data_IF_265748213361
#
_entry.id   IF_265748213361
#
_cell.length_a   1.000
_cell.length_b   1.000
_cell.length_c   1.000
_cell.angle_alpha   90.00
_cell.angle_beta   90.00
_cell.angle_gamma   90.00
#
_symmetry.space_group_name_H-M   'P 1'
#
loop_
_entity.id
_entity.type
_entity.pdbx_description
1 polymer ?
#
# COMPACT_ATOMS: atom_id res chain seq x y z
N UNK A 1 7.98 -9.91 6.90
CA UNK A 1 7.72 -8.70 6.00
C UNK A 1 7.55 -7.79 7.37
N UNK A 2 7.99 -7.13 7.60
CA UNK A 2 7.69 -5.76 8.83
C UNK A 2 7.53 -4.48 7.82
N UNK A 3 6.59 -3.84 8.49
CA UNK A 3 5.75 -2.56 7.76
C UNK A 3 7.10 -1.84 6.86
N UNK A 4 7.89 -1.47 7.07
CA UNK A 4 9.10 -0.84 6.83
C UNK A 4 9.50 -1.27 5.16
N UNK A 5 9.54 -2.59 5.21
CA UNK A 5 9.92 -3.60 4.35
C UNK A 5 8.44 -3.57 3.55
N UNK A 6 7.24 -3.73 3.48
CA UNK A 6 6.02 -3.50 2.89
C UNK A 6 6.22 -2.32 2.15
N UNK A 7 6.43 -0.96 3.03
CA UNK A 7 6.37 0.15 2.70
C UNK A 7 7.17 0.56 1.62
N UNK A 8 8.15 0.19 1.74
CA UNK A 8 9.74 0.15 1.01
C UNK A 8 9.53 -0.67 -0.86
N UNK A 9 9.14 -1.84 -0.45
CA UNK A 9 8.34 -2.08 -2.05
C UNK A 9 6.90 -1.59 -2.98
N UNK A 10 6.19 -0.87 -2.16
CA UNK A 10 5.27 -0.15 -2.31
C UNK A 10 5.98 1.07 -3.19
N UNK A 11 6.60 1.65 -2.21
CA UNK A 11 7.64 2.47 -3.11
C UNK A 11 8.01 2.46 -4.24
N UNK A 12 8.79 1.31 -4.31
CA UNK A 12 9.97 0.70 -5.12
C UNK A 12 8.91 0.74 -6.65
N UNK A 13 7.34 0.13 -6.49
CA UNK A 13 6.22 0.09 -7.33
C UNK A 13 6.15 1.48 -7.97
N UNK A 14 6.25 2.03 -6.99
CA UNK A 14 5.88 3.55 -7.58
C UNK A 14 6.75 4.27 -8.36
N UNK A 15 7.73 4.40 -7.94
CA UNK A 15 8.93 4.47 -8.59
C UNK A 15 9.07 3.80 -10.06
N UNK A 16 9.20 2.72 -10.33
CA UNK A 16 8.96 1.93 -11.44
C UNK A 16 7.69 2.21 -12.33
N UNK A 17 6.97 3.27 -11.83
CA UNK A 17 5.47 3.25 -12.68
C UNK A 17 5.76 3.93 -13.84
N UNK A 18 4.65 4.46 -14.86
CA UNK A 18 5.37 5.32 -16.13
C UNK A 18 3.57 6.32 -15.85
N UNK A 19 3.88 7.40 -15.98
CA UNK A 19 4.60 8.03 -14.68
C UNK A 19 4.25 7.64 -13.59
N UNK A 20 5.80 8.19 -13.37
CA UNK A 20 5.97 7.68 -11.52
C UNK A 20 5.22 8.27 -11.03
N UNK A 21 4.17 7.65 -9.87
CA UNK A 21 3.83 7.90 -8.77
C UNK A 21 4.25 8.25 -7.39
N UNK A 22 3.13 8.94 -6.99
CA UNK A 22 3.87 10.12 -6.33
C UNK A 22 3.51 9.42 -4.52
N UNK A 23 4.65 9.32 -3.99
CA UNK A 23 3.83 8.99 -2.57
C UNK A 23 4.22 9.83 -1.23
N UNK A 24 3.59 10.09 -0.42
CA UNK A 24 3.95 10.66 1.21
C UNK A 24 3.58 9.75 2.12
N UNK A 25 4.81 9.31 2.61
CA UNK A 25 4.75 8.27 3.98
C UNK A 25 4.25 9.07 4.90
N UNK A 26 3.37 8.86 5.88
CA UNK A 26 3.12 9.79 7.33
C UNK A 26 3.34 8.88 8.60
N UNK A 27 3.88 7.79 7.91
CA UNK A 27 4.90 6.75 9.55
C UNK A 27 5.70 7.92 10.42
N UNK A 28 6.10 8.74 10.06
CA UNK A 28 7.22 9.41 10.27
C UNK A 28 6.65 10.84 11.41
N UNK A 29 5.48 10.80 11.29
CA UNK A 29 4.74 12.21 11.81
C UNK A 29 4.50 11.58 13.19
N UNK A 30 5.27 12.90 13.61
CA UNK A 30 4.83 12.39 15.63
C UNK A 30 3.81 13.23 16.03
N UNK A 31 3.32 11.82 16.31
CA UNK A 31 1.83 11.81 17.31
C UNK A 31 1.86 12.54 18.45
N UNK A 32 2.84 12.75 19.20
CA UNK A 32 3.55 14.16 20.31
C UNK A 32 2.82 15.55 19.52
N UNK A 33 3.29 15.78 18.71
CA UNK A 33 3.16 17.09 17.78
C UNK A 33 2.18 17.42 17.07
N UNK A 34 1.58 16.45 16.54
CA UNK A 34 -0.03 16.44 15.64
C UNK A 34 -0.84 15.20 16.39
N UNK A 35 -1.47 15.67 17.59
CA UNK A 35 -2.25 14.59 18.32
C UNK A 35 -3.92 14.20 17.61
N UNK A 36 -4.11 15.31 17.08
CA UNK A 36 -5.33 15.59 15.90
C UNK A 36 -4.69 14.40 14.47
N UNK A 37 -3.44 14.16 14.22
CA UNK A 37 -3.51 13.50 13.47
C UNK A 37 -3.30 11.87 13.72
N UNK A 38 -3.68 11.26 15.17
CA UNK A 38 -3.82 10.06 15.46
C UNK A 38 -4.55 9.05 14.56
N UNK A 39 -3.96 7.77 14.49
CA UNK A 39 -4.84 7.21 13.35
C UNK A 39 -4.63 7.17 11.61
N UNK A 40 -4.13 8.48 11.71
CA UNK A 40 -3.95 9.06 10.40
C UNK A 40 -3.07 7.70 9.29
N UNK A 41 -3.60 7.71 7.88
CA UNK A 41 -3.51 6.84 7.27
C UNK A 41 -1.80 6.96 6.69
N UNK A 42 -1.35 5.80 6.93
CA UNK A 42 0.43 5.71 6.98
C UNK A 42 0.78 6.33 5.35
N UNK A 43 0.22 6.08 4.10
CA UNK A 43 0.10 6.19 2.79
C UNK A 43 -0.21 7.31 2.04
N UNK A 44 -0.04 7.87 1.76
CA UNK A 44 -1.29 9.28 0.48
C UNK A 44 -0.19 8.62 -0.86
N UNK A 45 -0.86 8.34 -1.75
CA UNK A 45 -0.46 7.64 -3.36
C UNK A 45 -1.44 8.57 -4.53
N UNK A 46 -0.60 9.64 -4.87
CA UNK A 46 -0.85 10.23 -6.51
C UNK A 46 -0.67 9.81 -7.75
N UNK A 47 -1.48 9.16 -8.87
CA UNK A 47 -1.15 9.37 -10.16
C UNK A 47 -1.79 10.20 -10.87
N UNK A 48 -1.01 10.00 -11.86
CA UNK A 48 -1.37 11.09 -12.97
C UNK A 48 -3.39 10.81 -13.21
N UNK A 49 -4.31 9.85 -12.53
CA UNK A 49 -5.75 9.58 -13.32
C UNK A 49 -6.51 9.78 -11.82
N UNK A 50 -5.76 9.44 -10.50
CA UNK A 50 -6.41 9.28 -9.12
C UNK A 50 -5.59 9.62 -8.41
N UNK A 51 -6.33 9.06 -6.93
CA UNK A 51 -5.16 9.45 -5.50
C UNK A 51 -5.79 8.33 -4.46
N UNK A 52 -4.94 8.10 -3.68
CA UNK A 52 -5.85 7.09 -2.61
C UNK A 52 -5.09 7.24 -0.94
N UNK A 53 -5.18 6.43 -0.23
CA UNK A 53 -4.94 6.29 1.31
C UNK A 53 -4.96 5.12 1.50
N UNK A 54 -3.91 4.92 2.00
CA UNK A 54 -3.61 3.58 2.16
C UNK A 54 -2.95 3.27 4.05
N UNK A 55 -3.58 2.83 4.79
CA UNK A 55 -3.15 2.17 5.84
C UNK A 55 -2.23 0.58 5.85
N UNK A 56 -1.20 0.94 6.10
CA UNK A 56 -0.24 -0.67 6.29
C UNK A 56 -0.25 -1.48 7.33
N UNK A 57 -0.56 -2.90 7.35
CA UNK A 57 -0.73 -3.48 8.20
C UNK A 57 0.17 -4.92 7.69
N UNK A 58 0.93 -5.80 8.57
CA UNK A 58 1.39 -7.09 8.19
C UNK A 58 1.53 -7.81 9.49
N UNK A 59 1.66 -8.81 8.91
CA UNK A 59 1.09 -9.88 10.28
C UNK A 59 0.05 -10.32 10.86
N UNK A 60 -0.29 -10.39 12.35
CA UNK A 60 -1.96 -10.32 12.89
C UNK A 60 -1.97 -8.94 13.73
N UNK A 61 -1.30 -7.98 12.88
CA UNK A 61 -1.81 -6.42 13.24
C UNK A 61 -3.21 -5.88 13.14
N UNK A 62 -4.10 -5.56 13.99
CA UNK A 62 -5.47 -5.03 13.46
C UNK A 62 -5.05 -3.37 13.76
N UNK A 63 -6.18 -3.00 12.66
CA UNK A 63 -6.42 -1.30 12.67
C UNK A 63 -6.95 -1.43 14.52
N UNK A 64 -6.33 0.13 14.72
CA UNK A 64 -6.88 0.69 15.96
C UNK A 64 -8.26 1.31 15.75
N UNK A 65 -8.98 1.68 16.56
CA UNK A 65 -10.20 2.53 16.65
C UNK A 65 -10.25 3.80 15.61
N UNK A 66 -8.66 4.67 16.29
CA UNK A 66 -8.53 5.90 15.33
C UNK A 66 -7.95 5.39 13.90
N UNK A 67 -7.68 4.63 13.87
CA UNK A 67 -7.31 4.34 12.24
C UNK A 67 -8.26 3.91 11.30
N UNK A 68 -9.81 3.51 11.97
CA UNK A 68 -10.47 3.20 11.34
C UNK A 68 -11.61 4.58 11.15
N UNK A 69 -11.70 4.90 11.91
CA UNK A 69 -12.44 6.36 12.06
C UNK A 69 -11.76 7.27 11.26
N UNK A 70 -10.55 7.29 10.90
CA UNK A 70 -9.86 7.86 9.21
C UNK A 70 -10.24 7.33 8.36
N UNK A 71 -10.20 6.54 7.95
CA UNK A 71 -10.99 5.52 6.66
C UNK A 71 -12.11 5.53 6.64
N UNK A 72 -12.91 5.15 7.55
CA UNK A 72 -14.34 5.93 7.46
C UNK A 72 -14.26 7.34 6.85
N UNK A 73 -14.29 8.50 7.58
CA UNK A 73 -14.23 9.23 7.13
C UNK A 73 -13.98 9.94 5.58
N UNK A 74 -12.62 9.71 5.73
CA UNK A 74 -12.19 9.65 4.04
C UNK A 74 -13.47 8.47 3.36
N UNK A 75 -13.59 8.02 3.40
CA UNK A 75 -14.65 7.47 2.37
C UNK A 75 -15.64 8.15 2.41
N UNK A 76 -16.49 8.69 3.29
CA UNK A 76 -17.59 9.06 3.86
C UNK A 76 -17.86 10.86 3.12
N UNK A 77 -16.54 11.14 3.21
CA UNK A 77 -15.94 12.65 2.20
C UNK A 77 -15.92 12.35 0.58
N UNK A 78 -15.96 10.58 0.27
CA UNK A 78 -15.86 10.30 -1.54
C UNK A 78 -14.33 10.29 -1.69
N UNK A 79 -13.46 9.73 -1.01
CA UNK A 79 -12.22 9.64 -1.04
C UNK A 79 -11.96 8.18 -0.98
N UNK A 80 -11.04 7.66 -1.49
CA UNK A 80 -10.28 5.94 -1.72
C UNK A 80 -9.63 5.91 -0.57
N UNK A 81 -9.91 5.29 0.68
CA UNK A 81 -8.66 4.86 1.46
C UNK A 81 -9.30 3.08 2.33
N UNK A 82 -8.17 2.57 1.87
CA UNK A 82 -8.43 0.92 2.44
C UNK A 82 -7.22 0.46 2.98
N UNK A 83 -6.90 -0.54 3.30
CA UNK A 83 -5.75 -1.36 4.23
C UNK A 83 -4.62 -1.94 3.33
N UNK A 84 -3.24 -1.83 2.80
CA UNK A 84 -2.98 -2.98 2.75
C UNK A 84 -2.09 -3.74 3.46
N UNK A 85 -1.78 -5.19 2.88
CA UNK A 85 -1.02 -5.93 3.87
C UNK A 85 -0.20 -6.80 2.91
N UNK A 86 0.87 -7.53 3.56
CA UNK A 86 1.47 -8.03 2.81
C UNK A 86 1.13 -9.11 2.17
N UNK A 87 -0.24 -9.86 1.85
CA UNK A 87 -1.20 -10.34 1.51
C UNK A 87 -0.60 -9.97 -0.42
N UNK A 88 -1.97 -8.97 0.23
CA UNK A 88 -1.97 -8.03 -1.42
C UNK A 88 -0.72 -7.58 -2.30
N UNK A 89 0.17 -7.32 -1.31
CA UNK A 89 1.63 -7.36 -1.99
C UNK A 89 1.75 -8.16 -2.82
N UNK A 90 2.05 -9.44 -2.32
CA UNK A 90 2.31 -10.65 -3.03
C UNK A 90 1.35 -10.99 -4.07
N UNK A 91 -0.22 -11.00 -4.08
CA UNK A 91 -0.71 -10.99 -4.91
C UNK A 91 -0.92 -10.32 -6.25
N UNK A 92 -0.12 -9.40 -6.15
CA UNK A 92 -0.34 -8.25 -7.53
C UNK A 92 -1.31 -7.63 -7.14
N UNK A 93 -2.45 -7.52 -6.46
CA UNK A 93 -3.10 -6.59 -5.79
C UNK A 93 -2.78 -5.45 -5.59
N UNK A 94 -1.43 -4.78 -4.79
CA UNK A 94 -1.06 -3.37 -4.86
C UNK A 94 -0.75 -2.83 -5.82
N UNK A 95 0.18 -3.77 -6.98
CA UNK A 95 0.58 -3.39 -8.32
C UNK A 95 -0.66 -2.88 -9.11
N UNK A 96 -1.34 -3.46 -9.27
CA UNK A 96 -2.55 -3.29 -9.76
C UNK A 96 -3.86 -1.60 -9.62
N UNK A 97 -3.76 -1.88 -8.15
CA UNK A 97 -4.46 -0.62 -7.80
C UNK A 97 -3.36 0.48 -8.25
N UNK A 98 -1.73 0.48 -7.49
CA UNK A 98 -1.15 1.45 -8.17
C UNK A 98 -1.11 2.26 -9.57
N UNK A 99 -1.43 1.18 -10.18
CA UNK A 99 -0.86 1.59 -11.71
C UNK A 99 -2.90 2.23 -12.16
N UNK A 100 -3.59 1.69 -11.81
CA UNK A 100 -4.97 2.24 -11.84
C UNK A 100 -4.59 3.63 -11.57
N UNK A 101 -4.28 4.05 -10.72
CA UNK A 101 -3.73 5.36 -10.36
C UNK A 101 -3.20 6.35 -11.69
N UNK A 102 -3.20 5.41 -12.22
CA UNK A 102 -1.87 6.16 -13.41
C UNK A 102 -3.21 5.85 -14.61
N UNK A 103 -4.48 5.48 -14.36
CA UNK A 103 -5.34 4.96 -15.62
C UNK A 103 -5.43 3.71 -16.28
N UNK A 104 -4.29 3.20 -15.91
CA UNK A 104 -3.72 1.62 -16.24
C UNK A 104 -4.11 0.16 -15.81
N UNK A 105 -5.45 -0.10 -16.10
CA UNK A 105 -5.65 -1.60 -15.63
C UNK A 105 -5.13 -2.36 -16.15
N UNK A 106 -4.76 -3.30 -15.47
CA UNK A 106 -4.02 -4.63 -15.50
C UNK A 106 -4.40 -5.77 -14.85
N UNK A 107 -4.21 -7.00 -15.11
CA UNK A 107 -4.28 -7.93 -14.33
C UNK A 107 -3.81 -8.26 -13.04
N UNK A 108 -3.68 -9.01 -12.12
CA UNK A 108 -2.82 -8.85 -10.75
C UNK A 108 -1.76 -10.26 -11.15
N UNK A 109 -0.48 -10.32 -11.13
CA UNK A 109 0.45 -10.96 -11.43
C UNK A 109 1.40 -10.60 -9.84
N UNK A 110 1.69 -12.23 -9.14
CA UNK A 110 2.44 -12.29 -8.78
C UNK A 110 3.56 -11.46 -7.96
N UNK A 111 3.63 -10.18 -6.80
CA UNK A 111 4.71 -9.43 -6.88
C UNK A 111 6.07 -10.29 -6.25
N UNK A 112 7.57 -10.22 -6.71
CA UNK A 112 8.60 -10.82 -6.05
C UNK A 112 8.83 -9.81 -5.29
N UNK A 113 9.40 -9.74 -4.29
CA UNK A 113 10.18 -8.62 -3.28
C UNK A 113 11.42 -8.36 -4.09
N UNK A 114 11.60 -7.48 -4.02
CA UNK A 114 13.63 -7.53 -4.04
C UNK A 114 14.53 -8.16 -3.02
N UNK A 115 15.49 -9.04 -3.72
CA UNK A 115 16.23 -9.92 -3.02
C UNK A 115 15.70 -11.00 -2.14
N UNK A 116 14.51 -11.39 -3.23
CA UNK A 116 13.84 -13.16 -3.02
C UNK A 116 14.76 -13.96 -3.48
N UNK A 117 15.05 -15.31 -2.58
CA UNK A 117 15.88 -16.20 -3.17
C UNK A 117 15.04 -16.84 -4.53
N UNK A 118 15.64 -17.09 -5.26
CA UNK A 118 14.27 -17.81 -6.62
C UNK A 118 14.00 -19.19 -5.94
N UNK A 119 13.96 -19.87 -4.91
CA UNK A 119 12.84 -20.74 -4.45
C UNK A 119 12.10 -20.17 -3.57
N UNK A 120 12.32 -18.82 -2.95
CA UNK A 120 11.48 -18.14 -2.43
C UNK A 120 10.21 -17.39 -3.78
N UNK A 121 10.81 -17.09 -4.79
CA UNK A 121 10.42 -16.42 -5.83
C UNK A 121 9.39 -17.55 -5.70
N UNK A 122 10.01 -18.73 -6.68
CA UNK A 122 9.08 -19.85 -7.54
C UNK A 122 7.14 -20.01 -5.86
N UNK A 123 8.02 -20.46 -4.51
CA UNK A 123 6.85 -20.42 -3.81
C UNK A 123 5.97 -19.00 -3.90
N UNK A 124 6.45 -17.88 -3.98
CA UNK A 124 5.20 -16.83 -4.44
C UNK A 124 4.44 -17.19 -5.47
N UNK A 125 5.01 -17.15 -7.17
CA UNK A 125 4.18 -17.99 -7.90
C UNK A 125 3.43 -18.74 -7.64
N UNK A 126 3.46 -19.95 -7.07
CA UNK A 126 2.67 -21.33 -6.90
C UNK A 126 1.68 -20.76 -6.03
N UNK A 127 1.92 -19.81 -5.11
CA UNK A 127 0.54 -19.54 -3.91
C UNK A 127 -0.66 -18.70 -4.53
N UNK A 128 0.32 -17.26 -4.84
CA UNK A 128 -0.25 -16.17 -5.19
C UNK A 128 -0.81 -16.18 -6.87
N UNK A 129 -0.01 -16.83 -7.91
CA UNK A 129 0.24 -16.79 -9.63
C UNK A 129 -1.28 -17.49 -9.94
N UNK A 130 -2.63 -16.89 -10.18
CA UNK A 130 -3.91 -18.05 -10.79
C UNK A 130 -4.75 -16.96 -11.70
#
# INVERSE_FOLDING_TARGET
MNQDELIAEVVRICDQAEPPIRWLSLVAVRKERCPHLEGWPDLFLLGSAGFCWREVKTGSTRLTAAQGRWLDAIEDAGGAADIWTERDLYDGSIRAELLKLNGVAVEREPWIPEGASPDEAAHRRAVYGS
#
